data_IF_045831248727
#
_entry.id   IF_045831248727
#
_cell.length_a   1.000
_cell.length_b   1.000
_cell.length_c   1.000
_cell.angle_alpha   90.00
_cell.angle_beta   90.00
_cell.angle_gamma   90.00
#
_symmetry.space_group_name_H-M   'P 1'
#
loop_
_entity.id
_entity.type
_entity.pdbx_description
1 polymer ?
#
# COMPACT_ATOMS: atom_id res chain seq x y z
N UNK A 1 39.26 -33.43 -40.37
CA UNK A 1 37.23 -33.13 -40.00
C UNK A 1 36.70 -33.64 -38.60
N UNK A 2 37.21 -32.56 -37.18
CA UNK A 2 35.65 -31.97 -37.51
C UNK A 2 34.27 -32.44 -37.65
N UNK A 3 33.28 -33.25 -36.86
CA UNK A 3 31.86 -33.28 -36.18
C UNK A 3 31.81 -32.74 -34.62
N UNK A 4 31.06 -31.55 -35.17
CA UNK A 4 31.14 -30.89 -32.99
C UNK A 4 29.72 -32.24 -33.02
N UNK A 5 30.00 -32.69 -31.51
CA UNK A 5 28.84 -32.78 -31.35
C UNK A 5 28.07 -31.66 -29.93
N UNK A 6 26.97 -31.09 -30.36
CA UNK A 6 25.97 -30.37 -29.91
C UNK A 6 25.28 -31.04 -28.39
N UNK A 7 25.65 -30.78 -27.25
CA UNK A 7 24.73 -30.91 -26.17
C UNK A 7 24.19 -30.21 -25.42
N UNK A 8 23.17 -29.67 -24.86
CA UNK A 8 21.74 -28.92 -24.92
C UNK A 8 22.22 -27.94 -23.47
N UNK A 9 22.02 -27.10 -23.18
CA UNK A 9 21.73 -26.35 -22.23
C UNK A 9 21.89 -27.12 -20.80
N UNK A 10 22.47 -26.44 -19.79
CA UNK A 10 22.20 -27.35 -18.46
C UNK A 10 21.69 -26.03 -17.66
N UNK A 11 20.31 -26.23 -16.79
CA UNK A 11 19.55 -25.47 -16.89
C UNK A 11 20.35 -24.57 -15.32
N UNK A 12 20.12 -23.47 -15.62
CA UNK A 12 19.87 -22.30 -14.76
C UNK A 12 18.48 -22.16 -14.37
N UNK A 13 18.21 -22.09 -13.38
CA UNK A 13 17.09 -21.78 -12.90
C UNK A 13 16.94 -21.63 -11.38
N UNK A 14 17.95 -20.97 -10.60
CA UNK A 14 18.49 -20.37 -9.56
C UNK A 14 17.78 -18.89 -9.87
N UNK A 15 16.47 -18.77 -9.79
CA UNK A 15 15.99 -17.59 -9.74
C UNK A 15 14.62 -17.07 -8.58
N UNK A 16 15.27 -16.55 -7.68
CA UNK A 16 14.15 -16.07 -7.17
C UNK A 16 12.84 -16.79 -5.91
N UNK A 17 13.81 -17.11 -4.63
CA UNK A 17 13.31 -17.25 -3.83
C UNK A 17 13.69 -15.56 -3.08
N UNK A 18 13.71 -14.66 -3.67
CA UNK A 18 13.85 -13.54 -2.80
C UNK A 18 12.25 -13.44 -2.61
N UNK A 19 12.12 -14.12 -1.59
CA UNK A 19 10.39 -13.69 -0.65
C UNK A 19 10.90 -12.18 -0.64
N UNK A 20 10.54 -11.42 -1.21
CA UNK A 20 10.09 -9.97 -1.14
C UNK A 20 9.18 -10.10 0.49
N UNK A 21 10.21 -9.49 1.15
CA UNK A 21 9.41 -8.73 2.57
C UNK A 21 8.10 -8.12 2.26
N UNK A 22 6.93 -9.23 1.83
CA UNK A 22 5.98 -8.71 1.20
C UNK A 22 5.49 -7.70 2.16
N UNK A 23 4.52 -6.30 2.00
CA UNK A 23 4.44 -4.91 2.40
C UNK A 23 3.01 -6.04 3.25
N UNK A 24 3.42 -6.01 4.37
CA UNK A 24 3.04 -6.88 5.97
C UNK A 24 2.03 -5.67 6.38
N UNK A 25 0.60 -6.07 6.38
CA UNK A 25 -0.26 -5.31 7.14
C UNK A 25 -0.75 -5.28 8.70
N UNK A 26 -0.97 -4.68 9.62
CA UNK A 26 -1.26 -4.76 11.38
C UNK A 26 -1.91 -4.09 11.16
N UNK A 27 -2.67 -4.90 11.93
CA UNK A 27 -3.83 -3.47 12.94
C UNK A 27 -3.09 -3.24 14.29
N UNK A 28 -3.25 -2.00 14.32
CA UNK A 28 -3.04 -1.20 15.79
C UNK A 28 -3.83 -0.83 16.26
N UNK A 29 -3.67 -0.92 17.66
CA UNK A 29 -4.61 -0.05 18.63
C UNK A 29 -4.31 0.87 19.16
N UNK A 30 -4.70 1.57 20.64
CA UNK A 30 -4.04 2.47 21.57
C UNK A 30 -3.45 1.44 22.40
N UNK A 31 -3.59 0.43 22.60
CA UNK A 31 -3.79 -0.04 24.35
C UNK A 31 -2.69 -1.85 23.86
N UNK A 32 -2.61 -1.93 22.46
CA UNK A 32 -1.72 -3.48 22.52
C UNK A 32 -0.71 -3.10 21.22
N UNK A 33 0.00 -4.15 21.62
CA UNK A 33 0.80 -4.89 19.97
C UNK A 33 0.39 -4.32 18.95
N UNK A 34 0.97 -4.19 17.41
CA UNK A 34 0.70 -4.46 16.40
C UNK A 34 0.02 -6.11 16.15
N UNK A 35 -0.75 -6.59 15.69
CA UNK A 35 -1.47 -7.93 15.12
C UNK A 35 -1.48 -8.22 13.09
N UNK A 36 -1.04 -9.22 13.12
CA UNK A 36 -0.96 -9.33 11.93
C UNK A 36 -2.09 -9.85 11.33
N UNK A 37 -2.24 -8.64 9.82
CA UNK A 37 -3.68 -9.02 8.75
C UNK A 37 -3.22 -10.48 7.98
N UNK A 38 -3.05 -11.69 8.65
CA UNK A 38 -2.77 -12.97 7.47
C UNK A 38 -3.66 -12.51 6.24
N UNK A 39 -2.99 -12.69 5.54
CA UNK A 39 -3.17 -13.04 3.76
C UNK A 39 -3.96 -11.36 3.15
N UNK A 40 -3.61 -10.26 4.22
CA UNK A 40 -4.06 -9.12 3.67
C UNK A 40 -2.98 -8.35 3.61
N UNK A 41 -2.98 -7.57 1.91
CA UNK A 41 -2.23 -6.79 1.86
C UNK A 41 -2.92 -5.28 1.08
N UNK A 42 -2.46 -4.69 1.55
CA UNK A 42 -2.95 -3.31 0.91
C UNK A 42 -3.35 -2.82 -0.39
N UNK A 43 -1.78 -3.00 -0.90
CA UNK A 43 -1.98 -2.95 -2.34
C UNK A 43 -2.27 -3.65 -3.20
N UNK A 44 -2.67 -5.20 -3.22
CA UNK A 44 -3.59 -5.82 -3.98
C UNK A 44 -4.55 -5.20 -3.65
N UNK A 45 -5.36 -5.48 -2.65
CA UNK A 45 -6.62 -5.02 -2.37
C UNK A 45 -6.92 -3.49 -3.25
N UNK A 46 -6.34 -2.74 -3.25
CA UNK A 46 -6.56 -1.44 -3.60
C UNK A 46 -6.44 -1.57 -5.06
N UNK A 47 -5.66 -2.22 -5.60
CA UNK A 47 -5.56 -2.92 -7.05
C UNK A 47 -6.57 -3.19 -7.66
N UNK A 48 -7.55 -3.71 -6.70
CA UNK A 48 -8.84 -4.54 -7.24
C UNK A 48 -9.88 -3.36 -8.31
N UNK A 49 -10.43 -3.62 -8.70
CA UNK A 49 -11.45 -2.56 -9.26
C UNK A 49 -12.95 -2.40 -8.73
N UNK A 50 -13.18 -1.06 -8.25
CA UNK A 50 -14.05 -0.22 -7.13
C UNK A 50 -13.25 0.05 -6.08
N UNK A 51 -14.09 0.13 -5.06
CA UNK A 51 -13.66 0.80 -3.78
C UNK A 51 -13.08 -0.71 -2.76
N UNK A 52 -11.93 -0.64 -2.48
CA UNK A 52 -11.58 -2.31 -1.87
C UNK A 52 -12.26 -2.41 -0.38
N UNK A 53 -12.62 -3.53 -0.39
CA UNK A 53 -13.35 -3.84 0.87
C UNK A 53 -12.53 -3.60 2.30
N UNK A 54 -13.32 -3.17 3.15
CA UNK A 54 -13.25 -3.12 4.50
C UNK A 54 -11.68 -4.08 4.85
N UNK A 55 -10.72 -3.46 5.21
CA UNK A 55 -9.55 -4.11 5.86
C UNK A 55 -10.45 -5.29 7.22
N UNK A 56 -9.82 -6.32 7.45
CA UNK A 56 -10.16 -7.25 8.52
C UNK A 56 -9.51 -7.09 9.54
N UNK A 57 -9.78 -5.84 10.17
CA UNK A 57 -9.29 -5.52 11.52
C UNK A 57 -10.33 -5.60 12.72
N UNK A 58 -9.73 -5.94 13.60
CA UNK A 58 -10.74 -5.72 14.80
C UNK A 58 -11.60 -5.00 15.67
N UNK A 59 -12.50 -4.31 15.89
CA UNK A 59 -13.02 -3.24 16.55
C UNK A 59 -12.16 -2.31 17.21
N UNK A 60 -11.46 -2.85 17.88
CA UNK A 60 -10.29 -2.11 18.84
C UNK A 60 -9.24 -0.98 17.89
N UNK A 61 -9.00 -1.82 16.64
CA UNK A 61 -8.35 -1.31 15.88
C UNK A 61 -8.32 0.24 15.84
N UNK A 62 -7.58 1.11 15.70
CA UNK A 62 -7.72 2.73 15.57
C UNK A 62 -6.97 2.52 14.20
N UNK A 63 -6.12 1.69 13.07
CA UNK A 63 -5.59 2.37 12.13
C UNK A 63 -5.23 0.76 11.63
N UNK A 64 -4.48 1.01 10.49
CA UNK A 64 -3.51 0.13 9.39
C UNK A 64 -2.28 0.56 9.64
N UNK A 65 -1.09 -0.65 9.63
CA UNK A 65 0.47 -0.01 9.87
C UNK A 65 0.73 -1.50 8.53
N UNK A 66 1.32 -0.45 7.75
CA UNK A 66 1.85 -1.47 6.72
C UNK A 66 3.01 -0.80 6.32
N UNK A 67 4.23 -2.44 6.33
CA UNK A 67 5.79 -2.34 6.31
C UNK A 67 5.88 -2.24 4.84
N UNK A 68 6.45 -1.38 4.44
CA UNK A 68 7.22 -1.04 3.10
C UNK A 68 8.32 -0.99 2.84
N UNK A 69 9.11 -1.08 1.84
CA UNK A 69 9.97 -0.43 1.22
C UNK A 69 10.25 0.87 0.91
N UNK A 70 9.56 2.05 0.96
CA UNK A 70 9.16 3.65 0.83
C UNK A 70 8.03 3.87 2.06
N UNK A 71 8.24 5.16 2.32
CA UNK A 71 6.92 5.38 3.02
C UNK A 71 5.91 6.38 1.84
N UNK A 72 6.72 6.54 1.02
CA UNK A 72 5.45 6.93 -0.11
C UNK A 72 4.46 6.49 -0.06
N UNK A 73 2.91 6.89 -0.25
CA UNK A 73 1.96 6.48 -0.19
C UNK A 73 1.62 5.66 -2.02
N UNK A 74 1.27 4.58 -1.97
CA UNK A 74 0.68 4.45 -3.78
C UNK A 74 -0.29 5.09 -3.73
N UNK A 75 -0.62 5.60 -5.12
CA UNK A 75 -2.00 5.87 -5.98
C UNK A 75 -3.49 5.52 -5.06
N UNK A 76 -3.00 4.53 -5.07
CA UNK A 76 -4.74 4.58 -4.20
C UNK A 76 -4.81 3.99 -2.77
N UNK A 77 -3.79 4.35 -2.16
CA UNK A 77 -3.88 3.93 -0.51
C UNK A 77 -4.86 5.11 0.15
N UNK A 78 -5.28 6.19 -0.66
CA UNK A 78 -6.57 6.62 -0.51
C UNK A 78 -7.98 6.16 -0.20
N UNK A 79 -8.12 4.81 -0.65
CA UNK A 79 -9.39 3.82 -0.59
C UNK A 79 -9.75 3.78 0.97
N UNK A 80 -8.21 3.37 1.96
CA UNK A 80 -8.12 2.48 2.94
C UNK A 80 -9.24 4.07 4.04
N UNK A 81 -8.96 5.20 3.49
CA UNK A 81 -9.34 6.14 4.58
C UNK A 81 -10.56 6.48 4.53
N UNK A 82 -11.30 6.27 3.03
CA UNK A 82 -12.56 6.14 3.15
C UNK A 82 -13.99 4.91 3.76
N UNK A 83 -12.99 4.03 4.39
CA UNK A 83 -13.25 3.19 5.77
C UNK A 83 -12.99 3.69 6.95
N UNK A 84 -12.55 4.89 7.38
CA UNK A 84 -12.44 5.55 8.68
C UNK A 84 -10.69 5.24 9.21
N UNK A 85 -10.20 4.37 8.68
CA UNK A 85 -9.16 3.98 9.07
C UNK A 85 -7.92 5.04 8.72
N UNK A 86 -7.08 5.72 9.38
CA UNK A 86 -5.77 5.98 9.34
C UNK A 86 -5.04 5.00 8.86
N UNK A 87 -3.73 5.16 7.90
CA UNK A 87 -3.06 4.55 7.21
C UNK A 87 -1.43 4.42 7.83
N UNK A 88 -0.65 3.84 8.61
CA UNK A 88 0.56 4.29 9.21
C UNK A 88 1.42 3.63 7.54
N UNK A 89 2.69 3.86 7.05
CA UNK A 89 3.51 3.43 6.28
C UNK A 89 5.06 3.55 6.92
N UNK A 90 5.15 2.49 7.59
CA UNK A 90 6.54 1.82 7.86
C UNK A 90 7.20 1.46 6.75
N UNK A 91 9.41 2.51 6.88
CA UNK A 91 10.23 1.91 6.10
C UNK A 91 11.25 1.76 7.18
N UNK A 92 12.15 1.35 6.18
CA UNK A 92 13.65 1.06 7.28
C UNK A 92 13.36 0.15 8.35
N UNK A 93 14.83 -0.31 8.90
CA UNK A 93 15.19 -0.99 10.10
C UNK A 93 15.80 -0.30 10.97
N UNK A 94 15.65 -0.77 12.12
CA UNK A 94 16.60 -0.74 13.48
C UNK A 94 16.50 1.23 13.67
N UNK A 95 17.31 1.83 13.19
CA UNK A 95 17.29 3.55 13.88
C UNK A 95 16.85 3.80 12.61
N UNK A 96 16.75 3.86 11.28
CA UNK A 96 16.57 4.18 10.19
C UNK A 96 15.17 4.22 10.14
N UNK A 97 13.81 3.70 10.47
CA UNK A 97 13.15 3.63 10.72
C UNK A 97 12.25 5.13 10.88
N UNK A 98 11.61 5.08 9.77
CA UNK A 98 10.60 6.21 9.51
C UNK A 98 9.05 5.62 9.36
N UNK A 99 8.10 6.22 10.23
CA UNK A 99 6.63 6.07 9.95
C UNK A 99 6.20 7.25 9.46
N UNK A 100 5.31 6.95 8.41
CA UNK A 100 4.36 8.44 7.49
C UNK A 100 2.75 7.62 8.28
N UNK A 101 2.18 8.71 8.74
CA UNK A 101 0.60 8.64 8.88
C UNK A 101 0.03 9.15 8.26
N UNK A 102 -0.98 8.64 7.19
CA UNK A 102 -1.64 9.09 6.40
C UNK A 102 -3.27 9.18 7.35
N UNK A 103 -3.81 10.32 6.75
CA UNK A 103 -5.40 10.22 7.49
C UNK A 103 -6.17 11.70 6.23
N UNK A 104 -7.68 11.59 6.91
CA UNK A 104 -8.35 12.62 6.36
C UNK A 104 -9.19 13.30 7.53
N UNK A 105 -9.03 14.57 7.41
CA UNK A 105 -10.22 15.37 8.31
C UNK A 105 -10.39 16.59 7.57
N UNK A 106 -11.15 17.03 8.12
CA UNK A 106 -12.03 18.33 7.44
C UNK A 106 -11.88 18.52 6.10
N UNK A 107 -12.38 17.29 5.13
CA UNK A 107 -12.42 17.65 4.32
C UNK A 107 -11.08 17.31 3.08
N UNK A 108 -10.07 17.25 3.81
CA UNK A 108 -8.13 17.24 3.30
C UNK A 108 -7.42 16.19 3.96
N UNK A 109 -6.46 15.66 2.84
CA UNK A 109 -5.75 14.59 2.98
C UNK A 109 -4.71 14.91 4.16
N UNK A 110 -4.28 14.78 5.14
CA UNK A 110 -3.42 14.93 5.90
C UNK A 110 -2.13 13.94 6.33
N UNK A 111 -1.12 14.25 6.34
CA UNK A 111 0.14 13.77 6.49
C UNK A 111 0.55 14.05 8.01
N UNK A 112 1.15 12.96 8.88
CA UNK A 112 2.22 13.48 9.84
C UNK A 112 3.18 12.62 9.90
N UNK A 113 4.39 12.44 10.57
CA UNK A 113 5.85 12.24 10.63
C UNK A 113 5.75 12.18 11.88
N UNK A 114 5.43 10.27 12.97
CA UNK A 114 5.47 10.56 13.94
C UNK A 114 6.65 9.98 14.75
N UNK A 115 7.29 9.63 13.79
CA UNK A 115 8.83 8.90 13.48
C UNK A 115 9.76 8.67 12.13
N UNK A 116 11.29 9.24 12.57
CA UNK A 116 12.13 9.47 11.51
C UNK A 116 12.07 10.74 10.55
N UNK A 117 12.81 10.52 9.82
CA UNK A 117 12.76 11.74 8.72
C UNK A 117 12.24 11.18 7.42
N UNK A 118 12.27 12.68 6.72
CA UNK A 118 12.09 11.85 4.90
C UNK A 118 12.78 13.30 4.39
N UNK A 119 13.47 12.76 3.10
CA UNK A 119 14.61 13.07 2.24
C UNK A 119 13.35 14.74 1.20
N UNK A 120 13.97 15.01 0.68
CA UNK A 120 13.42 16.58 -0.08
C UNK A 120 12.76 15.42 -1.30
N UNK A 121 13.56 14.46 -1.41
CA UNK A 121 12.75 13.87 -2.41
C UNK A 121 11.48 13.03 -2.45
N UNK A 122 11.70 12.41 -1.41
CA UNK A 122 10.50 11.51 -0.92
C UNK A 122 9.08 12.68 -0.04
N UNK A 123 9.59 13.69 0.17
CA UNK A 123 8.67 15.12 0.08
C UNK A 123 7.90 15.27 -0.83
N UNK A 124 8.80 15.44 -1.86
CA UNK A 124 8.43 15.50 -3.17
C UNK A 124 7.12 14.45 -3.69
N UNK A 125 7.47 13.14 -3.89
CA UNK A 125 6.89 11.97 -4.03
C UNK A 125 5.61 11.91 -3.08
N UNK A 126 5.58 12.19 -1.98
CA UNK A 126 4.22 11.96 -0.57
C UNK A 126 3.41 13.22 -1.05
N UNK A 127 3.96 14.42 -1.77
CA UNK A 127 3.08 15.92 -2.48
C UNK A 127 2.63 15.50 -3.49
N UNK A 128 3.18 14.68 -4.36
CA UNK A 128 2.99 14.27 -5.61
C UNK A 128 1.43 12.91 -5.47
N UNK A 129 2.10 12.16 -4.73
CA UNK A 129 0.54 11.06 -4.61
C UNK A 129 -0.56 11.47 -4.09
N UNK A 130 -0.78 12.24 -2.81
CA UNK A 130 -1.40 13.09 -1.86
C UNK A 130 -2.42 14.37 -3.38
N UNK A 131 -1.42 14.96 -4.24
CA UNK A 131 -2.14 15.34 -5.35
C UNK A 131 -3.02 14.67 -6.37
N UNK A 132 -2.11 13.76 -6.19
CA UNK A 132 -2.87 12.23 -7.50
C UNK A 132 -4.33 11.67 -6.55
N UNK A 133 -4.53 11.50 -5.50
CA UNK A 133 -5.91 10.96 -4.76
C UNK A 133 -6.67 11.97 -4.88
N UNK A 134 -6.81 12.69 -5.32
CA UNK A 134 -8.08 13.61 -5.85
C UNK A 134 -8.47 13.44 -7.14
N UNK A 135 -7.72 12.72 -8.30
CA UNK A 135 -8.24 12.21 -9.65
C UNK A 135 -8.22 10.90 -9.27
N UNK A 136 -7.30 9.57 -8.06
CA UNK A 136 -8.00 8.90 -7.83
C UNK A 136 -9.32 8.69 -7.32
N UNK A 137 -9.95 9.46 -6.01
CA UNK A 137 -11.12 9.73 -5.68
C UNK A 137 -12.21 9.96 -6.87
N UNK A 138 -12.11 10.94 -7.81
CA UNK A 138 -12.81 11.10 -8.76
C UNK A 138 -13.64 10.01 -9.80
N UNK A 139 -11.72 8.90 -10.40
CA UNK A 139 -12.32 7.99 -10.98
C UNK A 139 -13.14 6.87 -10.27
N UNK A 140 -12.64 6.68 -9.39
CA UNK A 140 -13.26 5.53 -7.93
C UNK A 140 -15.36 6.40 -7.88
N UNK A 141 -15.54 6.98 -7.43
CA UNK A 141 -16.36 7.70 -7.28
C UNK A 141 -17.62 7.63 -8.97
N UNK A 142 -16.75 8.21 -10.40
CA UNK A 142 -17.13 7.65 -11.11
C UNK A 142 -17.90 6.28 -11.79
N UNK A 143 -16.85 5.07 -10.75
CA UNK A 143 -17.13 4.02 -11.13
C UNK A 143 -18.15 3.25 -10.62
N UNK A 144 -18.55 3.60 -9.23
CA UNK A 144 -19.37 3.63 -8.28
C UNK A 144 -20.78 3.64 -9.06
N UNK A 145 -20.78 5.31 -9.08
CA UNK A 145 -22.05 5.76 -9.83
C UNK A 145 -22.35 5.13 -11.42
N UNK A 146 -21.33 4.45 -12.34
CA UNK A 146 -21.20 3.88 -13.06
C UNK A 146 -22.56 2.14 -12.52
N UNK A 147 -21.27 1.61 -11.68
CA UNK A 147 -22.00 0.60 -11.26
C UNK A 147 -23.44 0.60 -10.51
N UNK A 148 -24.16 1.72 -10.02
CA UNK A 148 -25.01 1.78 -9.05
C UNK A 148 -26.49 2.42 -10.48
N UNK A 149 -26.05 2.43 -11.79
CA UNK A 149 -26.71 2.97 -12.56
C UNK A 149 -26.78 1.43 -13.96
N UNK A 150 -25.93 0.08 -12.90
CA UNK A 150 -26.05 -0.89 -14.06
C UNK A 150 -24.90 -1.22 -15.57
N UNK A 151 -24.10 -0.48 -14.81
CA UNK A 151 -23.61 0.18 -16.43
C UNK A 151 -21.94 -0.38 -15.56
N UNK A 152 -21.41 -0.97 -16.75
CA UNK A 152 -20.09 -1.62 -16.54
C UNK A 152 -19.42 -0.04 -17.13
N UNK A 153 -18.43 0.36 -15.92
CA UNK A 153 -17.22 1.05 -16.41
C UNK A 153 -15.87 0.63 -16.99
N UNK A 154 -15.97 1.32 -18.31
CA UNK A 154 -14.59 0.97 -19.23
C UNK A 154 -13.77 1.54 -18.67
#
# INVERSE_FOLDING_TARGET
MKLFSASAAALLAAAGLSAAANAQCYAVSAEGDPELLEGYTLAEETAREGLMPPPPVPETASGVLCVRDTVVPDANDFEILRHGMPLYIRSGEGEEVTVLALGYRDGNYVVQLPQGEITEEERAEIVAALEGFNAGEAALNAYLEAQAQGETPQ
#
